data_IF_815858522988
#
_entry.id   IF_815858522988
#
_cell.length_a   1.000
_cell.length_b   1.000
_cell.length_c   1.000
_cell.angle_alpha   90.00
_cell.angle_beta   90.00
_cell.angle_gamma   90.00
#
_symmetry.space_group_name_H-M   'P 1'
#
loop_
_entity.id
_entity.type
_entity.pdbx_description
1 polymer ?
#
# COMPACT_ATOMS: atom_id res chain seq x y z
N UNK A 1 -69.13 30.48 19.20
CA UNK A 1 -68.88 29.27 19.15
C UNK A 1 -67.98 29.64 17.67
N UNK A 2 -67.02 29.34 17.98
CA UNK A 2 -65.73 29.44 16.76
C UNK A 2 -65.54 27.65 15.75
N UNK A 3 -66.07 27.90 14.16
CA UNK A 3 -65.85 26.78 13.87
C UNK A 3 -64.05 26.85 12.97
N UNK A 4 -63.62 25.32 13.47
CA UNK A 4 -62.22 25.48 12.91
C UNK A 4 -62.83 24.67 11.99
N UNK A 5 -62.22 24.73 10.79
CA UNK A 5 -62.27 23.93 9.27
C UNK A 5 -60.34 23.48 9.13
N UNK A 6 -60.14 22.03 9.38
CA UNK A 6 -58.99 21.55 9.11
C UNK A 6 -59.06 21.62 7.52
N UNK A 7 -57.71 21.62 6.91
CA UNK A 7 -57.56 22.15 5.67
C UNK A 7 -56.11 21.09 5.73
N UNK A 8 -56.28 19.82 5.14
CA UNK A 8 -55.32 18.52 4.83
C UNK A 8 -54.79 18.79 3.65
N UNK A 9 -53.40 18.96 3.54
CA UNK A 9 -52.47 19.04 2.48
C UNK A 9 -52.01 17.89 2.34
N UNK A 10 -52.10 17.16 1.09
CA UNK A 10 -50.97 16.42 0.91
C UNK A 10 -50.31 16.69 -0.07
N UNK A 11 -49.03 16.82 0.31
CA UNK A 11 -47.77 16.59 -0.17
C UNK A 11 -47.02 15.52 -0.57
N UNK A 12 -47.50 15.18 -1.94
CA UNK A 12 -46.69 14.25 -2.83
C UNK A 12 -45.41 14.82 -3.00
N UNK A 13 -44.57 13.95 -2.23
CA UNK A 13 -42.88 13.77 -3.00
C UNK A 13 -42.70 12.74 -3.30
N UNK A 14 -42.75 13.53 -4.82
CA UNK A 14 -42.23 12.40 -6.39
C UNK A 14 -40.80 12.29 -5.58
N UNK A 15 -39.59 11.41 -5.14
CA UNK A 15 -38.62 11.58 -5.32
C UNK A 15 -38.12 10.76 -6.79
N UNK A 16 -37.59 11.92 -7.10
CA UNK A 16 -37.03 11.78 -8.54
C UNK A 16 -35.81 10.61 -8.45
N UNK A 17 -36.34 9.35 -8.33
CA UNK A 17 -35.07 8.37 -8.48
C UNK A 17 -34.48 8.39 -9.59
N UNK A 18 -32.98 8.98 -9.77
CA UNK A 18 -32.86 8.70 -10.86
C UNK A 18 -31.66 7.44 -10.89
N UNK A 19 -32.17 6.52 -11.43
CA UNK A 19 -31.53 5.66 -11.15
C UNK A 19 -30.22 5.36 -12.28
N UNK A 20 -29.07 5.36 -11.18
CA UNK A 20 -27.88 5.71 -11.92
C UNK A 20 -27.35 4.32 -12.49
N UNK A 21 -26.89 3.50 -13.51
CA UNK A 21 -26.44 2.86 -13.57
C UNK A 21 -26.28 2.06 -12.33
N UNK A 22 -25.92 0.79 -12.33
CA UNK A 22 -25.05 0.30 -11.18
C UNK A 22 -24.01 0.07 -11.72
N UNK A 23 -22.58 1.04 -11.44
CA UNK A 23 -21.44 1.02 -11.90
C UNK A 23 -20.85 -0.44 -12.08
N UNK A 24 -20.29 -1.15 -13.58
CA UNK A 24 -19.69 -2.26 -13.80
C UNK A 24 -18.92 -2.64 -12.69
N UNK A 25 -19.70 -4.03 -12.10
CA UNK A 25 -18.35 -4.97 -11.43
C UNK A 25 -17.38 -4.91 -11.79
N UNK A 26 -16.00 -4.30 -11.01
CA UNK A 26 -14.69 -4.55 -11.54
C UNK A 26 -14.10 -4.18 -12.71
N UNK A 27 -13.15 -3.14 -12.98
CA UNK A 27 -13.20 -2.52 -13.99
C UNK A 27 -11.81 -1.28 -13.94
N UNK A 28 -11.67 -0.95 -12.48
CA UNK A 28 -10.23 -0.53 -12.58
C UNK A 28 -9.10 -0.66 -13.73
N UNK A 29 -8.65 0.32 -14.54
CA UNK A 29 -8.04 0.08 -15.26
C UNK A 29 -6.06 0.65 -14.87
N UNK A 30 -5.20 0.00 -14.92
CA UNK A 30 -3.89 0.29 -15.41
C UNK A 30 -3.64 1.91 -16.15
N UNK A 31 -3.27 2.85 -15.59
CA UNK A 31 -2.90 3.73 -16.27
C UNK A 31 -1.77 3.77 -17.13
N UNK A 32 -1.66 4.12 -18.19
CA UNK A 32 -0.29 3.61 -19.00
C UNK A 32 0.94 4.68 -18.52
N UNK A 33 2.03 3.66 -18.43
CA UNK A 33 3.14 4.40 -17.50
C UNK A 33 4.05 5.62 -18.11
N UNK A 34 3.89 6.19 -19.16
CA UNK A 34 4.49 7.26 -19.55
C UNK A 34 3.39 8.31 -19.02
N UNK A 35 2.24 8.30 -18.37
CA UNK A 35 1.16 9.41 -17.82
C UNK A 35 1.63 9.67 -16.55
N UNK A 36 2.18 8.72 -16.08
CA UNK A 36 3.22 8.07 -14.59
C UNK A 36 4.81 8.97 -14.74
N UNK A 37 4.73 9.54 -13.22
CA UNK A 37 6.22 9.97 -13.01
C UNK A 37 6.48 9.56 -11.87
N UNK A 38 7.36 9.06 -10.83
CA UNK A 38 7.88 8.77 -10.16
C UNK A 38 8.89 9.35 -9.74
N UNK A 39 9.56 9.69 -8.09
CA UNK A 39 10.74 10.30 -7.82
C UNK A 39 10.63 9.18 -6.40
N UNK A 40 11.69 9.81 -5.28
CA UNK A 40 12.00 9.38 -4.03
C UNK A 40 12.83 8.51 -3.99
N UNK A 41 12.63 7.73 -3.29
CA UNK A 41 13.00 5.94 -2.66
C UNK A 41 13.04 4.94 -4.41
N UNK A 42 11.63 5.23 -4.12
CA UNK A 42 11.07 3.82 -5.38
C UNK A 42 11.80 4.62 -6.74
N UNK A 43 12.13 5.62 -7.23
CA UNK A 43 12.62 6.01 -8.22
C UNK A 43 14.15 5.99 -8.42
N UNK A 44 14.89 5.82 -7.10
CA UNK A 44 16.38 5.58 -6.30
C UNK A 44 16.48 4.05 -6.40
N UNK A 45 15.87 3.39 -6.11
CA UNK A 45 15.75 2.14 -5.95
C UNK A 45 15.33 1.45 -7.51
N UNK A 46 14.77 2.04 -8.71
CA UNK A 46 14.80 1.44 -9.52
C UNK A 46 16.04 0.72 -10.49
N UNK A 47 16.74 -0.43 -10.61
CA UNK A 47 17.69 -1.20 -10.81
C UNK A 47 17.80 -0.11 -12.51
N UNK A 48 18.77 0.58 -12.65
CA UNK A 48 19.56 1.01 -13.93
C UNK A 48 19.99 0.02 -15.05
N UNK A 49 18.96 0.44 -15.72
CA UNK A 49 19.22 -0.73 -17.24
C UNK A 49 19.73 -1.20 -17.41
N UNK A 50 21.45 -1.24 -16.80
CA UNK A 50 22.22 -2.53 -17.14
C UNK A 50 21.54 -3.79 -16.34
N UNK A 51 20.84 -4.63 -17.64
CA UNK A 51 20.48 -6.04 -16.98
C UNK A 51 21.47 -6.71 -16.19
N UNK A 52 20.99 -7.04 -15.07
CA UNK A 52 21.92 -7.57 -14.04
C UNK A 52 21.74 -9.11 -14.43
N UNK A 53 22.54 -9.69 -14.93
CA UNK A 53 22.54 -11.01 -14.98
C UNK A 53 21.99 -11.79 -13.91
N UNK A 54 20.69 -12.29 -14.70
CA UNK A 54 20.35 -13.06 -13.73
C UNK A 54 20.46 -14.40 -13.44
N UNK A 55 21.68 -14.25 -12.51
CA UNK A 55 21.92 -15.52 -11.96
C UNK A 55 20.89 -16.31 -11.05
N UNK A 56 19.86 -16.83 -11.77
CA UNK A 56 18.95 -17.31 -11.02
C UNK A 56 18.67 -17.95 -9.86
N UNK A 57 18.22 -16.87 -9.20
CA UNK A 57 17.94 -16.89 -7.27
C UNK A 57 18.05 -18.55 -7.10
N UNK A 58 19.21 -19.32 -6.63
CA UNK A 58 18.81 -20.85 -6.01
C UNK A 58 17.97 -21.21 -5.25
N UNK A 59 17.34 -20.35 -4.54
CA UNK A 59 16.35 -20.46 -3.74
C UNK A 59 14.75 -21.61 -4.42
N UNK A 60 14.29 -22.52 -4.13
CA UNK A 60 12.98 -22.91 -4.15
C UNK A 60 12.23 -22.29 -4.19
N UNK A 61 11.11 -22.59 -4.94
CA UNK A 61 9.77 -21.75 -4.91
C UNK A 61 9.00 -22.24 -3.86
N UNK A 62 8.74 -21.47 -3.14
CA UNK A 62 7.75 -22.38 -1.47
C UNK A 62 5.75 -22.29 -2.05
N UNK A 63 6.01 -21.36 -2.58
CA UNK A 63 4.30 -20.66 -3.13
C UNK A 63 4.16 -20.41 -4.28
N UNK A 64 4.46 -21.00 -5.15
CA UNK A 64 3.92 -20.89 -6.88
C UNK A 64 2.73 -21.42 -7.55
N UNK A 65 2.92 -22.49 -6.48
CA UNK A 65 1.69 -23.07 -6.51
C UNK A 65 -0.22 -22.96 -5.73
N UNK A 66 0.32 -22.38 -4.79
CA UNK A 66 -0.90 -21.99 -4.92
C UNK A 66 -1.27 -20.19 -4.84
N UNK A 67 0.10 -20.04 -5.58
CA UNK A 67 -0.38 -18.54 -6.48
C UNK A 67 -1.24 -18.56 -7.51
N UNK A 68 -0.60 -19.69 -8.12
CA UNK A 68 -1.05 -20.46 -9.41
C UNK A 68 -2.52 -20.68 -9.54
N UNK A 69 -2.86 -21.18 -7.89
CA UNK A 69 -4.26 -21.87 -7.83
C UNK A 69 -5.37 -20.34 -7.94
N UNK A 70 -4.65 -19.70 -6.99
CA UNK A 70 -5.23 -18.30 -6.83
C UNK A 70 -5.87 -17.39 -7.96
N UNK A 71 -4.81 -17.28 -8.53
CA UNK A 71 -4.80 -16.65 -10.13
C UNK A 71 -5.75 -17.10 -10.71
N UNK A 72 -5.99 -18.42 -10.57
CA UNK A 72 -6.87 -19.40 -11.79
C UNK A 72 -8.44 -19.15 -11.16
N UNK A 73 -8.48 -19.12 -10.07
CA UNK A 73 -9.49 -18.77 -9.26
C UNK A 73 -10.02 -17.17 -9.48
N UNK A 74 -9.14 -16.25 -9.52
CA UNK A 74 -9.49 -15.18 -9.61
C UNK A 74 -9.83 -14.78 -11.23
N UNK A 75 -9.53 -15.63 -12.14
CA UNK A 75 -9.67 -15.65 -13.85
C UNK A 75 -11.40 -16.20 -13.83
N UNK A 76 -11.67 -17.12 -13.14
CA UNK A 76 -13.04 -17.67 -13.32
C UNK A 76 -14.14 -16.69 -12.65
N UNK A 77 -13.46 -16.08 -11.85
CA UNK A 77 -14.23 -14.67 -10.97
C UNK A 77 -14.47 -13.81 -11.91
N UNK A 78 -13.62 -13.44 -12.65
CA UNK A 78 -13.65 -12.06 -13.97
C UNK A 78 -14.71 -12.61 -14.66
N UNK A 79 -14.09 -14.22 -15.23
CA UNK A 79 -15.44 -14.20 -16.23
C UNK A 79 -16.38 -14.32 -16.33
N UNK A 80 -16.74 -15.07 -14.78
CA UNK A 80 -18.40 -15.00 -14.35
C UNK A 80 -18.39 -13.42 -14.02
N UNK A 81 -18.25 -12.11 -13.70
CA UNK A 81 -17.93 -11.06 -13.66
C UNK A 81 -18.74 -10.80 -12.07
N UNK A 82 -18.15 -11.20 -11.48
CA UNK A 82 -19.00 -11.53 -9.66
C UNK A 82 -17.89 -10.60 -8.99
N UNK A 83 -18.32 -10.23 -8.08
CA UNK A 83 -17.08 -8.89 -7.21
C UNK A 83 -16.87 -10.32 -5.85
N UNK A 84 -15.29 -9.83 -5.48
CA UNK A 84 -14.91 -11.05 -4.30
C UNK A 84 -15.66 -11.14 -3.23
N UNK A 85 -16.30 -12.04 -2.82
CA UNK A 85 -16.47 -11.85 -1.74
C UNK A 85 -15.66 -12.15 -0.20
N UNK A 86 -15.74 -11.81 0.54
CA UNK A 86 -14.81 -11.44 1.57
C UNK A 86 -14.57 -12.92 2.53
N UNK A 87 -15.46 -14.10 2.25
CA UNK A 87 -15.49 -14.62 3.01
C UNK A 87 -15.28 -16.32 2.28
N UNK A 88 -14.99 -15.55 1.05
CA UNK A 88 -14.74 -16.99 0.01
C UNK A 88 -13.76 -17.36 0.16
N UNK A 89 -13.25 -18.90 -0.50
CA UNK A 89 -12.25 -19.48 -0.51
C UNK A 89 -11.06 -18.29 -0.76
N UNK A 90 -11.03 -18.14 -2.17
CA UNK A 90 -9.96 -17.02 -2.44
C UNK A 90 -9.46 -16.17 -1.61
N UNK A 91 -10.43 -15.39 -1.50
CA UNK A 91 -10.27 -14.44 0.16
C UNK A 91 -9.23 -14.92 1.07
N UNK A 92 -10.08 -15.88 1.71
CA UNK A 92 -9.18 -17.01 3.01
C UNK A 92 -8.36 -17.39 2.50
N UNK A 93 -7.73 -18.08 1.33
CA UNK A 93 -6.82 -18.67 0.99
C UNK A 93 -5.16 -17.65 0.48
N UNK A 94 -6.14 -16.45 0.44
CA UNK A 94 -5.32 -15.32 0.04
C UNK A 94 -4.79 -14.56 1.32
N UNK A 95 -5.65 -14.12 2.51
CA UNK A 95 -5.28 -14.05 3.41
C UNK A 95 -4.18 -14.86 4.25
N UNK A 96 -4.33 -16.20 4.10
CA UNK A 96 -3.34 -17.18 4.78
C UNK A 96 -2.11 -16.78 3.81
N UNK A 97 -2.18 -17.16 2.61
CA UNK A 97 -1.01 -16.90 1.90
C UNK A 97 -0.13 -15.40 2.36
N UNK A 98 -0.63 -14.46 2.14
CA UNK A 98 -0.02 -12.80 2.39
C UNK A 98 0.50 -13.33 3.38
N UNK A 99 -0.33 -13.49 4.99
CA UNK A 99 0.52 -13.85 5.95
C UNK A 99 1.66 -14.71 5.99
N UNK A 100 2.14 -15.77 5.06
CA UNK A 100 2.94 -16.84 5.08
C UNK A 100 4.21 -15.84 3.94
N UNK A 101 3.60 -15.16 3.31
CA UNK A 101 4.61 -14.42 2.53
C UNK A 101 5.89 -13.24 3.17
N UNK A 102 4.66 -13.00 4.25
CA UNK A 102 4.96 -11.70 4.83
C UNK A 102 5.93 -12.38 6.70
N UNK A 103 5.76 -13.74 6.40
CA UNK A 103 6.86 -14.15 7.14
C UNK A 103 8.21 -14.66 6.76
N UNK A 104 7.73 -14.80 5.47
CA UNK A 104 9.20 -15.14 4.67
C UNK A 104 9.66 -14.89 3.90
N UNK A 105 9.54 -13.06 4.04
CA UNK A 105 10.36 -11.77 2.87
C UNK A 105 11.57 -12.37 2.50
N UNK A 106 12.20 -13.03 3.29
CA UNK A 106 14.00 -12.76 3.23
C UNK A 106 14.28 -14.22 2.22
N UNK A 107 13.16 -15.33 2.55
CA UNK A 107 13.34 -16.43 1.73
C UNK A 107 12.76 -16.66 0.76
N UNK A 108 11.74 -15.36 -0.17
CA UNK A 108 11.03 -15.87 -1.19
C UNK A 108 11.81 -15.60 -2.48
N UNK A 109 11.45 -16.87 -2.89
CA UNK A 109 12.14 -16.66 -4.49
C UNK A 109 11.81 -15.83 -5.32
N UNK A 110 12.86 -15.16 -6.06
CA UNK A 110 12.24 -14.56 -7.50
C UNK A 110 11.05 -15.00 -8.10
N UNK A 111 11.19 -16.31 -8.38
CA UNK A 111 9.86 -16.84 -8.95
C UNK A 111 8.26 -16.58 -7.85
N UNK A 112 8.37 -16.55 -6.82
CA UNK A 112 7.09 -16.45 -6.22
C UNK A 112 6.93 -14.96 -5.82
N UNK A 113 8.19 -14.01 -5.78
CA UNK A 113 7.96 -12.45 -5.79
C UNK A 113 7.07 -12.01 -6.88
N UNK A 114 7.94 -12.46 -7.98
CA UNK A 114 6.76 -11.85 -9.44
C UNK A 114 5.67 -12.50 -9.33
N UNK A 115 5.10 -13.40 -9.20
CA UNK A 115 4.02 -14.07 -9.22
C UNK A 115 3.06 -13.58 -8.35
N UNK A 116 3.98 -13.14 -7.01
CA UNK A 116 2.87 -12.81 -6.03
C UNK A 116 2.57 -11.03 -6.62
N UNK A 117 3.18 -10.39 -6.74
CA UNK A 117 3.58 -9.16 -7.46
C UNK A 117 2.21 -9.24 -8.27
N UNK A 118 2.09 -10.23 -9.49
CA UNK A 118 1.25 -9.98 -10.34
C UNK A 118 -0.10 -10.54 -10.05
N UNK A 119 -0.14 -11.38 -9.12
CA UNK A 119 -1.35 -11.79 -8.40
C UNK A 119 -2.39 -10.57 -7.96
N UNK A 120 -1.35 -9.77 -7.24
CA UNK A 120 -1.97 -8.92 -6.16
C UNK A 120 -2.74 -7.64 -7.46
N UNK A 121 -1.75 -7.05 -7.74
CA UNK A 121 -2.04 -6.68 -9.32
C UNK A 121 -3.24 -6.81 -9.94
N UNK A 122 -3.24 -8.00 -10.45
CA UNK A 122 -4.45 -8.25 -11.30
C UNK A 122 -5.90 -8.21 -10.12
N UNK A 123 -5.71 -8.51 -8.61
CA UNK A 123 -6.36 -8.64 -8.08
C UNK A 123 -7.13 -7.33 -7.18
N UNK A 124 -5.74 -5.81 -7.22
CA UNK A 124 -6.33 -4.81 -7.58
C UNK A 124 -7.39 -4.00 -8.11
N UNK A 125 -6.89 -4.34 -9.41
CA UNK A 125 -7.15 -3.91 -10.41
C UNK A 125 -8.84 -4.33 -10.67
N UNK A 126 -9.20 -5.67 -10.48
CA UNK A 126 -10.31 -6.52 -10.59
C UNK A 126 -11.15 -5.80 -9.05
N UNK A 127 -10.69 -5.58 -8.03
CA UNK A 127 -11.59 -5.80 -6.92
C UNK A 127 -11.58 -3.88 -6.47
N UNK A 128 -10.65 -3.55 -6.40
CA UNK A 128 -9.96 -1.95 -6.07
C UNK A 128 -10.06 -2.28 -4.37
N UNK A 129 -9.71 -3.60 -3.93
CA UNK A 129 -9.75 -3.96 -2.14
C UNK A 129 -8.19 -3.12 -1.82
N UNK A 130 -8.25 -2.07 -0.86
CA UNK A 130 -7.14 -1.98 -0.31
C UNK A 130 -5.66 -2.81 0.16
N UNK A 131 -6.16 -4.50 0.73
CA UNK A 131 -5.26 -5.35 0.94
C UNK A 131 -4.08 -5.73 -0.20
N UNK A 132 -4.78 -5.67 -1.14
CA UNK A 132 -3.94 -6.38 -2.61
C UNK A 132 -3.14 -4.51 -2.48
N UNK A 133 -3.53 -3.40 -2.52
CA UNK A 133 -2.45 -2.50 -2.26
C UNK A 133 -1.29 -2.44 -1.48
N UNK A 134 -1.63 -2.70 0.04
CA UNK A 134 -1.10 -3.11 0.76
C UNK A 134 -0.24 -4.19 0.48
N UNK A 135 -0.04 -5.16 0.43
CA UNK A 135 0.53 -6.31 -0.44
C UNK A 135 1.44 -5.75 -1.26
N UNK A 136 1.24 -4.93 -2.43
CA UNK A 136 2.02 -4.99 -3.31
C UNK A 136 2.86 -3.33 -2.85
N UNK A 137 2.66 -2.70 -1.72
CA UNK A 137 3.31 -1.65 -1.23
C UNK A 137 4.60 -2.42 -0.15
N UNK A 138 4.01 -2.97 0.36
CA UNK A 138 5.17 -4.08 1.22
C UNK A 138 6.59 -4.40 -0.12
N UNK A 139 6.31 -5.01 -1.13
CA UNK A 139 6.97 -5.84 -2.12
C UNK A 139 7.59 -4.54 -2.71
N UNK A 140 7.18 -3.54 -2.57
CA UNK A 140 7.71 -2.27 -3.41
C UNK A 140 8.76 -1.38 -2.50
N UNK A 141 8.84 -1.42 -0.94
CA UNK A 141 9.64 -0.86 -0.25
C UNK A 141 10.14 -1.52 0.64
N UNK A 142 10.01 -2.85 0.37
CA UNK A 142 11.07 -3.90 1.00
C UNK A 142 12.10 -4.62 0.28
N UNK A 143 12.89 -4.14 -0.75
CA UNK A 143 13.60 -4.80 -1.47
C UNK A 143 14.47 -5.84 -0.50
N UNK A 144 14.22 -7.13 -1.14
CA UNK A 144 15.34 -8.48 0.13
C UNK A 144 16.16 -9.60 -1.55
N UNK A 145 17.74 -8.75 -1.52
CA UNK A 145 18.28 -9.65 -2.61
C UNK A 145 17.85 -8.89 -3.87
N UNK A 146 18.01 -9.94 -4.53
CA UNK A 146 17.50 -9.28 -6.11
C UNK A 146 15.98 -9.12 -6.10
N UNK A 147 14.68 -9.33 -5.06
CA UNK A 147 13.61 -9.11 -5.53
C UNK A 147 12.94 -7.60 -5.07
N UNK A 148 12.61 -6.53 -5.92
CA UNK A 148 12.33 -5.57 -6.48
C UNK A 148 11.16 -5.58 -7.78
N UNK A 149 10.51 -4.75 -7.32
CA UNK A 149 9.67 -4.21 -8.85
C UNK A 149 10.56 -3.21 -9.62
N UNK A 150 10.07 -3.47 -11.04
CA UNK A 150 10.25 -2.94 -11.92
C UNK A 150 9.50 -1.51 -12.04
N UNK A 151 10.52 -0.45 -12.29
CA UNK A 151 9.37 0.72 -12.87
C UNK A 151 8.16 0.70 -13.49
N UNK A 152 7.70 0.39 -14.73
CA UNK A 152 7.05 0.24 -15.10
C UNK A 152 6.10 -0.70 -13.99
N UNK A 153 6.51 -1.37 -13.37
CA UNK A 153 5.28 -2.68 -12.31
C UNK A 153 5.11 -1.29 -11.06
N UNK A 154 5.72 -0.31 -10.85
CA UNK A 154 6.01 0.70 -9.76
C UNK A 154 4.31 1.39 -10.37
N UNK A 155 4.60 1.93 -11.55
CA UNK A 155 3.64 3.51 -12.07
C UNK A 155 2.35 2.44 -12.29
N UNK A 156 2.30 1.10 -12.59
CA UNK A 156 1.16 0.88 -12.84
C UNK A 156 0.25 0.17 -11.73
N UNK A 157 0.85 0.21 -10.42
CA UNK A 157 0.51 0.02 -9.33
C UNK A 157 0.19 1.66 -8.59
N UNK A 158 0.67 2.71 -8.50
CA UNK A 158 0.97 3.46 -7.76
C UNK A 158 -0.72 4.09 -8.32
N UNK A 159 -0.84 4.24 -9.48
CA UNK A 159 -2.65 4.72 -9.79
C UNK A 159 -3.38 3.72 -10.62
N UNK A 160 -4.51 3.74 -10.31
CA UNK A 160 -5.60 2.96 -11.18
C UNK A 160 -6.66 3.87 -10.90
N UNK A 161 -7.77 3.52 -12.18
CA UNK A 161 -8.61 4.31 -12.70
C UNK A 161 -9.85 3.68 -13.25
N UNK A 162 -10.80 3.71 -13.00
CA UNK A 162 -12.10 4.18 -13.88
C UNK A 162 -12.94 5.58 -14.42
N UNK A 163 -12.70 5.66 -15.38
CA UNK A 163 -13.10 6.71 -16.33
C UNK A 163 -12.21 8.08 -15.17
N UNK A 164 -12.68 8.96 -14.47
CA UNK A 164 -12.59 10.00 -13.97
C UNK A 164 -12.13 9.86 -12.19
N UNK A 165 -12.67 8.74 -12.00
CA UNK A 165 -12.60 8.16 -10.78
C UNK A 165 -10.79 8.08 -10.79
N UNK A 166 -10.30 8.40 -10.03
CA UNK A 166 -8.65 8.35 -9.94
C UNK A 166 -8.54 7.31 -8.11
N UNK A 167 -7.74 6.44 -8.13
CA UNK A 167 -7.42 5.49 -6.86
C UNK A 167 -5.82 5.53 -6.87
N UNK A 168 -5.59 6.16 -5.65
CA UNK A 168 -3.77 6.86 -5.23
C UNK A 168 -3.87 5.22 -4.36
N UNK A 169 -3.54 4.00 -4.78
CA UNK A 169 -3.22 2.83 -4.08
C UNK A 169 -1.61 3.04 -3.91
N UNK A 170 -0.63 3.58 -4.28
CA UNK A 170 0.42 4.14 -3.75
C UNK A 170 0.97 5.20 -3.02
N UNK A 171 1.23 5.73 -1.99
CA UNK A 171 2.04 6.90 -1.40
C UNK A 171 3.76 7.11 -1.84
N UNK A 172 4.00 7.98 -2.68
CA UNK A 172 5.35 8.48 -2.87
C UNK A 172 5.68 9.50 -3.73
N UNK A 173 6.29 10.54 -4.02
CA UNK A 173 6.68 11.47 -4.99
C UNK A 173 6.11 10.82 -6.12
N UNK A 174 5.28 11.94 -7.08
CA UNK A 174 5.07 11.02 -7.97
C UNK A 174 4.34 12.46 -8.87
N UNK A 175 3.75 11.97 -9.91
CA UNK A 175 2.31 12.88 -10.65
C UNK A 175 2.25 11.83 -11.34
N UNK A 176 0.78 12.35 -12.21
CA UNK A 176 -0.31 11.78 -13.04
C UNK A 176 -0.51 12.73 -13.88
N UNK A 177 -0.38 12.75 -15.36
CA UNK A 177 -1.12 13.89 -16.27
C UNK A 177 -1.93 12.55 -17.16
N UNK A 178 -2.93 13.01 -17.33
CA UNK A 178 -4.21 12.39 -18.55
C UNK A 178 -5.26 13.42 -18.97
N UNK A 179 -5.64 12.63 -19.61
CA UNK A 179 -6.68 13.52 -20.36
C UNK A 179 -8.45 13.17 -19.57
N UNK A 180 -8.91 14.31 -18.98
CA UNK A 180 -10.28 14.07 -18.79
C UNK A 180 -11.37 13.68 -19.99
N UNK A 181 -12.36 12.61 -18.92
CA UNK A 181 -13.16 12.37 -19.95
C UNK A 181 -14.33 13.21 -20.92
N UNK A 182 -14.45 14.24 -20.18
CA UNK A 182 -14.51 15.69 -21.14
C UNK A 182 -13.98 16.62 -21.72
N UNK A 183 -12.99 15.90 -21.72
CA UNK A 183 -11.37 17.06 -22.94
C UNK A 183 -10.65 18.11 -21.71
N UNK A 184 -9.77 18.16 -21.88
CA UNK A 184 -8.69 18.74 -21.13
C UNK A 184 -7.95 17.75 -20.43
N UNK A 185 -6.72 18.60 -19.99
CA UNK A 185 -5.77 17.43 -19.18
C UNK A 185 -5.72 18.17 -17.83
N UNK A 186 -5.89 17.29 -16.76
CA UNK A 186 -5.27 16.65 -15.57
C UNK A 186 -4.05 16.73 -15.39
N UNK A 187 -3.83 17.03 -14.21
CA UNK A 187 -2.43 16.84 -13.82
C UNK A 187 -2.44 16.62 -12.21
N UNK A 188 -1.98 15.74 -11.39
CA UNK A 188 -2.36 15.31 -10.28
C UNK A 188 -0.87 14.78 -9.78
N UNK A 189 -0.16 15.82 -8.62
CA UNK A 189 0.97 15.54 -8.19
C UNK A 189 0.79 15.02 -6.42
N UNK A 190 1.43 14.09 -6.26
CA UNK A 190 1.82 13.71 -4.45
C UNK A 190 3.20 14.23 -4.38
N UNK A 191 3.25 14.81 -3.36
CA UNK A 191 4.75 15.43 -3.10
C UNK A 191 4.13 15.36 -1.21
N UNK A 192 5.37 14.06 -0.87
CA UNK A 192 5.36 13.64 0.07
C UNK A 192 7.33 13.03 0.27
N UNK A 193 7.73 12.86 1.20
CA UNK A 193 8.94 12.24 1.93
C UNK A 193 8.67 10.83 2.46
N UNK A 194 7.22 9.91 2.04
CA UNK A 194 6.93 8.94 1.94
C UNK A 194 7.78 8.08 1.15
N UNK A 195 8.69 6.77 2.17
CA UNK A 195 8.07 6.20 2.98
C UNK A 195 8.73 6.78 4.48
N UNK A 196 9.72 7.96 4.80
CA UNK A 196 10.30 8.42 6.16
C UNK A 196 9.33 9.32 6.91
N UNK A 197 8.07 9.13 6.39
CA UNK A 197 7.13 10.30 7.07
C UNK A 197 5.54 9.82 6.99
N UNK A 198 4.57 10.03 7.43
CA UNK A 198 3.34 9.67 6.59
C UNK A 198 2.51 10.89 6.21
N UNK A 199 2.66 12.13 5.36
CA UNK A 199 2.56 12.96 5.08
C UNK A 199 2.20 13.15 3.57
N UNK A 200 1.20 13.51 2.95
CA UNK A 200 1.06 13.44 1.72
C UNK A 200 0.25 14.37 1.47
N UNK A 201 0.83 15.13 0.30
CA UNK A 201 -0.28 16.62 -0.41
C UNK A 201 -0.43 16.02 -1.40
N UNK A 202 -1.37 16.25 -2.19
CA UNK A 202 -2.06 15.79 -3.53
C UNK A 202 -1.97 17.12 -4.03
N UNK A 203 -1.48 17.29 -4.71
CA UNK A 203 -2.17 19.12 -5.53
C UNK A 203 -2.66 18.71 -6.60
N UNK A 204 -3.69 19.48 -7.22
CA UNK A 204 -4.60 19.36 -8.24
C UNK A 204 -4.39 20.79 -9.23
N UNK A 205 -4.22 20.01 -10.68
CA UNK A 205 -3.29 20.68 -11.30
C UNK A 205 -4.71 21.02 -12.95
N UNK A 206 -5.73 22.20 -13.07
CA UNK A 206 -6.33 22.09 -13.89
C UNK A 206 -6.27 23.32 -14.63
N UNK A 207 -6.52 23.42 -16.11
CA UNK A 207 -7.18 24.10 -16.87
C UNK A 207 -8.24 25.08 -16.71
N UNK A 208 -9.35 24.39 -15.93
CA UNK A 208 -10.60 24.65 -15.76
C UNK A 208 -11.30 24.00 -15.02
N UNK A 209 -12.44 24.34 -14.49
CA UNK A 209 -12.89 23.27 -13.18
C UNK A 209 -13.86 22.01 -13.91
N UNK A 210 -13.54 20.72 -12.89
CA UNK A 210 -13.55 19.56 -13.18
C UNK A 210 -14.21 18.67 -11.99
N UNK A 211 -14.98 17.78 -12.83
CA UNK A 211 -15.58 16.55 -12.14
C UNK A 211 -14.52 15.87 -11.55
N UNK A 212 -14.29 15.62 -10.42
CA UNK A 212 -12.98 14.16 -10.64
C UNK A 212 -13.52 13.69 -8.84
N UNK A 213 -13.66 12.11 -9.34
CA UNK A 213 -13.44 11.50 -8.00
C UNK A 213 -12.68 10.51 -7.55
N UNK A 214 -12.05 11.36 -6.22
CA UNK A 214 -10.31 10.77 -5.72
C UNK A 214 -10.92 9.77 -4.69
N UNK A 215 -10.03 8.43 -4.94
CA UNK A 215 -9.93 7.11 -3.49
C UNK A 215 -8.26 7.60 -3.31
N UNK A 216 -8.28 7.80 -2.01
CA UNK A 216 -7.14 7.58 -0.94
C UNK A 216 -6.97 6.61 -0.45
N UNK A 217 -5.90 5.38 -0.92
CA UNK A 217 -5.92 4.29 0.41
C UNK A 217 -5.58 4.86 1.39
N UNK A 218 -6.47 4.16 2.50
CA UNK A 218 -5.83 4.03 4.07
C UNK A 218 -5.36 2.76 4.26
N UNK A 219 -3.72 2.82 4.58
CA UNK A 219 -3.64 1.34 5.11
C UNK A 219 -4.28 0.51 5.85
N UNK A 220 -3.98 -0.58 6.17
CA UNK A 220 -4.76 -1.62 7.03
C UNK A 220 -4.51 -1.15 8.84
N UNK A 221 -2.51 -0.60 8.69
CA UNK A 221 -1.58 -0.55 9.18
C UNK A 221 -1.90 0.94 9.70
N UNK A 222 -2.46 2.34 9.03
CA UNK A 222 -3.11 3.24 9.67
C UNK A 222 -3.75 3.95 10.47
N UNK A 223 -3.89 3.51 11.99
CA UNK A 223 -5.10 3.53 12.49
C UNK A 223 -4.98 5.06 13.36
N UNK A 224 -4.38 5.41 12.97
CA UNK A 224 -4.22 7.25 13.04
C UNK A 224 -4.59 8.51 11.69
N UNK A 225 -4.82 7.50 10.85
CA UNK A 225 -4.89 8.67 9.75
C UNK A 225 -5.98 9.93 9.71
N UNK A 226 -5.84 10.24 8.84
CA UNK A 226 -6.94 11.77 8.75
C UNK A 226 -6.52 12.17 6.83
N UNK A 227 -7.38 12.38 6.46
CA UNK A 227 -7.74 13.25 5.13
C UNK A 227 -8.33 14.33 5.44
N UNK A 228 -7.52 15.48 5.19
CA UNK A 228 -8.46 16.92 5.11
C UNK A 228 -8.54 17.57 3.58
N UNK A 229 -9.45 18.05 3.31
CA UNK A 229 -9.63 19.52 1.63
C UNK A 229 -10.18 20.55 2.29
N UNK A 230 -9.43 21.39 2.23
CA UNK A 230 -9.42 22.70 2.56
C UNK A 230 -9.57 23.09 4.20
N UNK A 231 -9.39 22.52 4.96
CA UNK A 231 -9.93 22.00 6.02
C UNK A 231 -11.04 21.11 6.42
N UNK A 232 -11.28 20.91 5.61
CA UNK A 232 -12.73 19.86 5.72
C UNK A 232 -11.77 18.18 6.34
N UNK A 233 -12.53 17.81 7.29
CA UNK A 233 -12.21 16.69 7.55
C UNK A 233 -12.80 15.39 7.02
N UNK A 234 -12.25 14.62 6.39
CA UNK A 234 -13.22 13.59 5.10
C UNK A 234 -13.19 12.00 6.13
N UNK A 235 -14.31 11.64 6.05
CA UNK A 235 -14.23 9.88 6.98
C UNK A 235 -12.86 9.08 6.69
N UNK A 236 -12.21 8.31 6.93
CA UNK A 236 -11.06 7.57 7.44
C UNK A 236 -11.63 6.27 7.95
N UNK A 237 -11.01 5.24 7.17
CA UNK A 237 -11.25 3.65 8.15
C UNK A 237 -10.48 2.82 7.74
N UNK A 238 -9.27 2.56 8.40
CA UNK A 238 -8.43 1.91 7.67
C UNK A 238 -8.54 0.40 7.04
N UNK A 239 -7.86 0.24 6.15
CA UNK A 239 -8.06 -0.69 5.33
C UNK A 239 -9.00 -0.69 4.08
N UNK A 240 -9.59 1.10 3.97
CA UNK A 240 -10.76 0.90 3.08
C UNK A 240 -10.32 2.82 2.20
N UNK A 241 -10.87 2.79 1.14
CA UNK A 241 -10.93 4.01 0.69
C UNK A 241 -11.58 5.44 1.12
N UNK A 242 -10.76 6.49 0.78
CA UNK A 242 -11.57 7.52 1.47
C UNK A 242 -11.72 7.88 0.36
N UNK A 243 -13.38 8.85 -0.28
CA UNK A 243 -13.54 9.09 -1.37
C UNK A 243 -13.65 10.57 -0.92
N UNK A 244 -13.02 11.95 -1.77
CA UNK A 244 -13.37 12.82 -2.65
C UNK A 244 -14.09 13.23 -3.75
N UNK A 245 -15.18 13.03 -3.43
CA UNK A 245 -16.10 13.33 -4.49
C UNK A 245 -16.81 14.76 -5.12
N UNK A 246 -15.78 15.60 -6.16
CA UNK A 246 -16.77 17.19 -6.19
C UNK A 246 -16.04 17.79 -7.17
N UNK A 247 -16.38 18.75 -7.78
CA UNK A 247 -15.52 19.75 -8.70
C UNK A 247 -14.46 20.50 -7.91
N UNK A 248 -13.23 20.09 -8.47
CA UNK A 248 -12.18 20.53 -8.35
C UNK A 248 -11.59 21.79 -9.23
N UNK A 249 -10.93 22.93 -8.44
CA UNK A 249 -10.23 23.90 -8.82
C UNK A 249 -8.60 23.45 -9.38
N UNK A 250 -7.91 24.07 -10.10
CA UNK A 250 -6.74 24.41 -9.82
C UNK A 250 -6.13 24.44 -8.59
N UNK A 251 -5.05 24.33 -8.02
CA UNK A 251 -4.25 24.39 -6.83
C UNK A 251 -4.82 23.98 -5.88
N UNK A 252 -5.95 23.17 -6.14
CA UNK A 252 -6.83 22.65 -4.40
C UNK A 252 -5.77 21.46 -4.20
N UNK A 253 -5.44 21.09 -3.17
CA UNK A 253 -5.15 20.54 -2.14
C UNK A 253 -5.71 19.69 -1.47
N UNK A 254 -5.30 18.23 -0.95
CA UNK A 254 -5.44 17.04 -0.06
C UNK A 254 -4.71 16.85 0.61
N UNK A 255 -4.46 17.10 1.91
CA UNK A 255 -3.21 16.38 2.78
C UNK A 255 -3.93 15.41 3.59
N UNK A 256 -3.04 14.46 3.45
CA UNK A 256 -3.27 13.12 4.09
C UNK A 256 -1.91 12.78 5.17
N UNK A 257 -2.52 12.30 6.31
CA UNK A 257 -1.46 11.86 7.39
C UNK A 257 -1.81 10.58 7.24
N UNK A 258 -0.99 9.80 7.45
CA UNK A 258 -1.16 8.03 7.87
C UNK A 258 -0.68 7.85 9.33
N UNK A 259 -0.13 8.50 9.85
CA UNK A 259 0.11 8.55 11.63
C UNK A 259 1.38 7.43 11.72
N UNK A 260 2.13 6.89 10.72
CA UNK A 260 3.29 5.87 10.78
C UNK A 260 3.46 5.27 12.27
N UNK A 261 4.09 4.29 13.10
CA UNK A 261 4.16 3.76 14.41
C UNK A 261 4.70 2.50 14.08
N UNK A 262 5.51 1.99 14.92
CA UNK A 262 6.41 0.56 15.06
C UNK A 262 5.60 0.00 15.16
N UNK A 263 5.20 -1.33 14.67
CA UNK A 263 4.54 -2.85 15.66
C UNK A 263 5.20 -4.00 14.84
N UNK A 264 4.57 -5.15 15.53
CA UNK A 264 5.51 -6.24 15.91
C UNK A 264 5.06 -6.82 14.68
N UNK A 265 5.51 -8.00 14.16
CA UNK A 265 5.29 -8.91 13.86
C UNK A 265 5.92 -9.90 14.00
N UNK A 266 4.89 -11.07 14.92
CA UNK A 266 5.57 -12.72 14.84
C UNK A 266 5.38 -13.79 14.38
N UNK A 267 6.81 -14.94 14.27
CA UNK A 267 7.01 -15.97 13.71
C UNK A 267 7.19 -16.83 14.85
N UNK A 268 6.60 -18.26 14.65
CA UNK A 268 7.01 -19.20 15.26
C UNK A 268 7.97 -20.21 14.66
N UNK A 269 8.25 -19.99 13.29
CA UNK A 269 8.57 -21.07 12.14
C UNK A 269 10.64 -20.99 12.75
N UNK A 270 11.06 -21.85 12.55
CA UNK A 270 12.27 -22.09 12.43
C UNK A 270 12.76 -20.90 13.80
N UNK A 271 11.85 -21.33 14.81
CA UNK A 271 12.30 -20.55 16.45
C UNK A 271 11.44 -19.00 16.62
N UNK A 272 11.39 -19.62 17.97
CA UNK A 272 10.68 -17.87 18.11
C UNK A 272 11.06 -16.95 17.84
N UNK A 273 10.57 -15.45 17.28
CA UNK A 273 11.49 -14.66 16.71
C UNK A 273 10.47 -13.41 15.89
N UNK A 274 10.50 -12.32 16.36
CA UNK A 274 9.83 -11.09 15.79
C UNK A 274 10.56 -9.78 14.89
N UNK A 275 9.83 -9.41 13.82
CA UNK A 275 10.21 -8.14 13.14
C UNK A 275 9.56 -7.16 13.72
N UNK A 276 10.17 -6.13 13.39
CA UNK A 276 9.71 -4.23 13.65
C UNK A 276 9.50 -4.05 12.21
N UNK A 277 8.22 -3.33 12.06
CA UNK A 277 8.05 -2.67 11.23
C UNK A 277 7.46 -1.45 11.53
N UNK A 278 7.71 0.31 10.69
CA UNK A 278 7.08 1.15 10.90
C UNK A 278 6.68 1.56 9.75
N UNK A 279 5.36 1.32 9.95
CA UNK A 279 4.08 1.84 8.52
C UNK A 279 4.15 0.03 8.28
N UNK A 280 4.56 0.72 6.36
CA UNK A 280 5.01 -0.95 5.58
C UNK A 280 6.34 -1.33 5.66
N UNK A 281 7.41 -0.56 6.34
CA UNK A 281 8.46 -0.98 5.97
C UNK A 281 9.13 -1.89 7.31
N UNK A 282 9.49 -2.42 7.24
CA UNK A 282 10.94 -3.61 7.48
C UNK A 282 12.00 -3.28 8.50
N UNK A 283 12.36 -3.03 9.71
CA UNK A 283 13.09 -2.51 10.15
C UNK A 283 14.37 -3.51 10.46
N UNK A 284 15.19 -3.71 9.66
CA UNK A 284 16.21 -4.49 8.87
C UNK A 284 17.69 -4.49 9.98
N UNK A 285 18.53 -5.03 10.25
CA UNK A 285 20.07 -4.29 10.96
C UNK A 285 20.89 -5.72 10.45
N UNK A 286 22.46 -5.77 10.34
CA UNK A 286 22.99 -6.38 10.08
C UNK A 286 23.08 -7.67 10.55
N UNK A 287 23.02 -8.71 9.73
CA UNK A 287 22.91 -10.59 10.08
C UNK A 287 23.70 -10.36 10.98
N UNK A 288 23.71 -11.12 12.30
CA UNK A 288 24.70 -11.29 13.82
C UNK A 288 25.24 -12.53 13.24
N UNK A 289 26.30 -12.49 13.31
CA UNK A 289 27.68 -13.82 13.39
C UNK A 289 27.59 -14.84 14.39
N UNK A 290 26.82 -13.83 15.38
CA UNK A 290 26.88 -14.56 16.97
C UNK A 290 25.26 -14.92 16.88
N UNK A 291 24.63 -16.35 16.59
CA UNK A 291 23.39 -16.51 16.86
C UNK A 291 22.72 -16.62 18.21
N UNK A 292 23.78 -16.24 19.33
CA UNK A 292 22.75 -16.00 20.74
C UNK A 292 22.10 -15.16 20.72
N UNK A 293 22.42 -14.38 20.20
CA UNK A 293 21.28 -12.63 20.20
C UNK A 293 20.04 -12.60 20.23
N UNK A 294 19.29 -13.00 21.58
CA UNK A 294 17.95 -13.06 21.52
C UNK A 294 17.54 -12.08 22.69
N UNK A 295 16.23 -11.70 22.47
CA UNK A 295 15.29 -10.64 23.23
C UNK A 295 14.70 -11.85 24.06
N UNK A 296 14.57 -11.36 25.30
CA UNK A 296 14.02 -12.01 26.83
C UNK A 296 12.82 -11.28 27.40
N UNK A 297 12.29 -10.18 26.83
CA UNK A 297 11.66 -9.44 26.96
C UNK A 297 10.24 -10.33 26.29
N UNK A 298 9.12 -9.13 27.14
CA UNK A 298 7.53 -8.96 26.15
C UNK A 298 6.68 -8.14 25.83
N UNK A 299 7.43 -6.46 25.13
CA UNK A 299 6.89 -6.01 24.51
C UNK A 299 8.43 -5.33 23.89
N UNK A 300 8.84 -5.57 22.80
CA UNK A 300 9.68 -5.52 21.92
C UNK A 300 9.52 -3.74 21.86
N UNK A 301 8.44 -2.76 21.69
CA UNK A 301 8.26 -1.78 21.51
C UNK A 301 8.97 -0.83 22.50
N UNK A 302 8.69 -1.37 23.57
CA UNK A 302 9.45 -0.49 24.85
C UNK A 302 11.06 -0.08 24.81
N UNK A 303 11.67 -1.12 23.94
CA UNK A 303 13.04 -1.22 24.07
C UNK A 303 13.76 -0.36 22.56
N UNK A 304 12.29 0.17 21.65
CA UNK A 304 12.55 0.77 20.31
C UNK A 304 12.63 1.96 20.46
N UNK A 305 13.47 2.87 20.03
CA UNK A 305 13.88 4.12 20.56
C UNK A 305 14.50 5.04 19.16
N UNK A 306 13.35 5.71 18.30
CA UNK A 306 13.41 6.73 16.89
C UNK A 306 14.51 7.44 17.01
N UNK A 307 15.47 7.62 16.22
CA UNK A 307 16.51 8.49 16.46
C UNK A 307 16.76 9.30 14.98
N UNK A 308 16.14 9.12 14.51
CA UNK A 308 16.30 10.05 12.92
C UNK A 308 15.41 11.67 13.16
N UNK A 309 16.60 12.18 12.77
CA UNK A 309 15.97 13.75 12.41
C UNK A 309 14.26 13.57 11.00
N UNK A 310 13.80 14.64 11.20
CA UNK A 310 12.21 14.88 10.68
C UNK A 310 12.34 14.62 9.00
N UNK A 311 11.64 14.02 8.17
CA UNK A 311 12.38 13.74 6.76
C UNK A 311 13.56 13.13 6.46
N UNK A 312 13.58 12.42 7.36
CA UNK A 312 14.96 11.84 6.91
C UNK A 312 14.59 10.08 6.68
N UNK A 313 15.58 9.23 6.52
CA UNK A 313 14.94 7.75 6.95
C UNK A 313 15.39 7.62 8.21
N UNK A 314 14.09 6.45 8.58
CA UNK A 314 13.58 6.39 9.82
C UNK A 314 14.97 5.40 9.59
N UNK A 315 15.39 5.77 11.21
CA UNK A 315 16.46 4.68 11.95
C UNK A 315 15.91 4.58 13.62
N UNK A 316 15.81 3.80 14.04
CA UNK A 316 15.70 3.32 15.65
C UNK A 316 17.27 2.69 16.31
N UNK A 317 17.28 2.65 17.21
CA UNK A 317 18.04 1.70 18.52
C UNK A 317 17.18 1.01 19.06
N UNK A 318 17.68 -0.50 19.09
CA UNK A 318 16.71 -1.08 19.91
C UNK A 318 17.52 -1.97 20.63
N UNK A 319 17.31 -1.49 22.29
CA UNK A 319 18.27 -1.84 23.08
C UNK A 319 17.78 -3.09 24.40
N UNK A 320 16.93 -3.72 23.50
CA UNK A 320 16.49 -5.30 24.19
C UNK A 320 17.04 -6.43 24.49
N UNK A 321 18.21 -6.07 23.75
CA UNK A 321 18.89 -7.28 23.34
C UNK A 321 20.46 -6.96 24.76
N UNK A 322 20.71 -8.20 25.51
CA UNK A 322 21.42 -8.21 26.83
C UNK A 322 22.80 -7.74 25.78
N UNK A 323 23.84 -6.87 26.83
CA UNK A 323 25.49 -6.02 26.42
C UNK A 323 25.26 -5.37 24.90
N UNK A 324 24.50 -5.35 23.88
CA UNK A 324 24.35 -4.74 23.07
C UNK A 324 22.91 -3.82 22.44
N UNK A 325 22.82 -3.42 21.45
CA UNK A 325 21.93 -2.54 20.75
C UNK A 325 21.91 -2.60 19.65
N UNK A 326 20.54 -2.79 18.71
CA UNK A 326 20.67 -2.74 17.41
C UNK A 326 20.80 -1.51 16.78
N UNK A 327 20.80 -1.36 15.54
CA UNK A 327 20.60 0.22 14.87
C UNK A 327 19.82 -0.39 13.51
N UNK A 328 18.25 -0.30 13.90
CA UNK A 328 17.05 -0.89 12.70
C UNK A 328 16.79 0.33 11.93
N UNK A 329 17.12 0.08 10.30
CA UNK A 329 16.60 0.67 9.38
C UNK A 329 16.23 -0.31 8.21
N UNK A 330 15.33 0.72 7.50
CA UNK A 330 14.57 0.02 6.18
C UNK A 330 15.60 -0.18 5.17
N UNK A 331 15.38 -1.57 4.58
CA UNK A 331 15.89 -2.38 3.98
C UNK A 331 16.71 -1.74 2.78
N UNK A 332 16.32 -0.66 2.18
CA UNK A 332 16.73 -0.13 1.22
C UNK A 332 17.71 1.44 1.69
N UNK A 333 18.09 1.02 2.76
CA UNK A 333 19.12 1.62 3.80
C UNK A 333 20.33 2.06 3.06
N UNK A 334 21.13 0.91 2.65
CA UNK A 334 22.93 0.91 2.04
C UNK A 334 22.69 -0.38 1.14
N UNK A 335 24.44 0.17 0.66
CA UNK A 335 24.32 -0.42 -0.55
C UNK A 335 24.75 -2.03 -0.50
N UNK A 336 24.46 -3.07 -0.83
CA UNK A 336 24.31 -4.25 -0.89
C UNK A 336 25.38 -5.02 -0.92
N UNK A 337 26.98 -4.03 -0.72
CA UNK A 337 28.53 -4.72 -1.15
C UNK A 337 29.19 -5.62 0.22
N UNK A 338 28.59 -5.29 1.50
CA UNK A 338 29.17 -6.02 2.52
C UNK A 338 28.43 -6.75 3.56
N UNK A 339 26.94 -6.96 3.73
CA UNK A 339 26.83 -7.51 5.05
C UNK A 339 25.10 -7.86 4.55
N UNK A 340 24.46 -9.18 4.88
CA UNK A 340 23.50 -9.13 4.89
C UNK A 340 22.67 -8.81 6.32
N UNK A 341 21.72 -8.66 5.75
CA UNK A 341 20.54 -7.69 6.70
C UNK A 341 19.59 -9.17 7.18
N UNK A 342 18.94 -8.78 8.20
CA UNK A 342 17.85 -9.09 8.65
C UNK A 342 16.77 -8.59 9.83
N UNK A 343 15.34 -8.66 9.06
CA UNK A 343 14.46 -7.84 10.44
C UNK A 343 13.95 -8.95 11.74
N UNK A 344 14.57 -9.88 11.40
CA UNK A 344 13.79 -11.15 12.20
C UNK A 344 15.25 -11.12 13.56
N UNK A 345 14.18 -10.74 14.99
CA UNK A 345 15.11 -10.73 16.15
C UNK A 345 14.86 -12.02 16.94
N UNK A 346 15.58 -12.71 17.14
CA UNK A 346 15.07 -14.07 17.77
C UNK A 346 14.79 -13.40 19.15
N UNK A 347 13.71 -14.46 20.07
CA UNK A 347 13.25 -14.26 21.21
C UNK A 347 13.90 -15.72 22.17
N UNK A 348 14.42 -14.99 23.64
CA UNK A 348 14.64 -16.65 24.29
C UNK A 348 13.39 -17.44 24.57
N UNK A 349 13.70 -18.55 24.48
CA UNK A 349 12.58 -19.65 24.95
C UNK A 349 12.67 -19.41 26.59
#
# INVERSE_FOLDING_TARGET
MRKLLILSAFFAIVSCHLKTAEDPVNTAEGIPAEQISIGGVLAESVPDGAAHKTTASDQPSMYIDDIGRLGKQLEQLKAQRKELETDSDLSKAWEFLNEQVLKHLEALSTADFNAWVALNDSLLKYTEEVRFADALERMAYNPVGENQLQEDQIKSVFYTRLYDRIYFNLYGSSSLQYEHTTGGVVRLVQETNYPFDGVITLKVELQDTRYLDFYFRIPEWANRASVTCKGVKYPVEPGEFTEIAKKWKNGEEVEIILGMRPTVLEREEAGPAFALTYGSLFLSYPSPEDESLAFAGSDPIQYLNFVSPAGKMPTFTFSGIQDTSLVLQPYFAEDTDTLKRTAWIRTAN
#
